data_IF_275687846182
#
_entry.id   IF_275687846182
#
_cell.length_a   1.000
_cell.length_b   1.000
_cell.length_c   1.000
_cell.angle_alpha   90.00
_cell.angle_beta   90.00
_cell.angle_gamma   90.00
#
_symmetry.space_group_name_H-M   'P 1'
#
loop_
_entity.id
_entity.type
_entity.pdbx_description
1 polymer ?
#
# COMPACT_ATOMS: atom_id res chain seq x y z
N UNK A 1 1.31 25.40 11.25
CA UNK A 1 0.16 23.94 10.64
C UNK A 1 -0.12 24.59 9.24
N UNK A 2 0.23 23.22 8.55
CA UNK A 2 -0.23 23.30 7.07
C UNK A 2 -1.56 23.28 7.30
N UNK A 3 -2.19 24.53 6.34
CA UNK A 3 -3.51 24.11 5.74
C UNK A 3 -3.89 23.68 4.25
N UNK A 4 -4.45 23.42 4.44
CA UNK A 4 -4.96 22.07 2.95
C UNK A 4 -5.58 23.57 2.06
N UNK A 5 -5.43 23.44 0.78
CA UNK A 5 -5.87 24.87 0.33
C UNK A 5 -7.64 24.68 0.11
N UNK A 6 -7.99 23.83 0.47
CA UNK A 6 -9.63 23.55 0.11
C UNK A 6 -9.84 22.79 1.41
N UNK A 7 -10.94 22.15 1.56
CA UNK A 7 -11.89 21.21 1.98
C UNK A 7 -11.76 20.05 1.23
N UNK A 8 -11.16 18.83 2.07
CA UNK A 8 -11.27 17.51 1.49
C UNK A 8 -12.48 16.60 1.52
N UNK A 9 -12.75 16.34 0.85
CA UNK A 9 -13.90 15.37 1.00
C UNK A 9 -13.66 13.62 0.87
N UNK A 10 -13.96 12.90 1.72
CA UNK A 10 -14.37 11.33 1.45
C UNK A 10 -15.28 10.47 0.67
N UNK A 11 -15.03 10.47 -0.44
CA UNK A 11 -15.72 9.85 -1.25
C UNK A 11 -16.56 8.61 -1.18
N UNK A 12 -15.66 7.87 -1.29
CA UNK A 12 -16.03 6.40 -1.03
C UNK A 12 -14.86 5.82 0.10
N UNK A 13 -15.20 4.44 0.15
CA UNK A 13 -13.97 3.47 0.53
C UNK A 13 -14.38 1.64 0.90
N UNK A 14 -13.76 1.14 0.49
CA UNK A 14 -13.42 -0.19 0.51
C UNK A 14 -12.58 -1.42 1.25
N UNK A 15 -13.23 -2.01 1.51
CA UNK A 15 -12.30 -2.94 2.81
C UNK A 15 -12.71 -4.34 2.48
N UNK A 16 -11.18 -5.26 2.48
CA UNK A 16 -11.37 -6.76 3.10
C UNK A 16 -11.75 -7.11 4.54
N UNK A 17 -12.44 -8.41 4.71
CA UNK A 17 -12.58 -8.85 6.14
C UNK A 17 -11.46 -8.60 6.88
N UNK A 18 -11.47 -8.53 7.84
CA UNK A 18 -10.64 -8.55 9.20
C UNK A 18 -10.28 -10.31 9.07
N UNK A 19 -9.26 -10.47 8.84
CA UNK A 19 -9.15 -12.37 8.76
C UNK A 19 -7.77 -12.43 10.02
N UNK A 20 -7.91 -13.58 10.89
CA UNK A 20 -7.27 -13.75 11.85
C UNK A 20 -5.92 -14.68 11.02
N UNK A 21 -5.03 -14.11 11.37
CA UNK A 21 -3.34 -14.65 11.44
C UNK A 21 -3.38 -16.26 11.22
N UNK A 22 -2.79 -16.73 10.14
CA UNK A 22 -3.17 -18.04 9.73
C UNK A 22 -4.27 -18.78 8.60
N UNK A 23 -5.31 -17.76 8.57
CA UNK A 23 -6.86 -18.06 8.82
C UNK A 23 -6.90 -18.07 6.93
N UNK A 24 -8.11 -17.98 6.51
CA UNK A 24 -8.79 -17.52 5.17
C UNK A 24 -7.99 -16.72 4.41
N UNK A 25 -7.16 -15.66 4.95
CA UNK A 25 -6.39 -14.86 3.88
C UNK A 25 -4.90 -14.81 4.20
N UNK A 26 -4.99 -16.10 5.09
CA UNK A 26 -3.02 -16.36 5.04
C UNK A 26 -2.02 -16.72 3.79
N UNK A 27 -3.30 -17.47 2.69
CA UNK A 27 -2.32 -17.64 1.26
C UNK A 27 -2.36 -16.77 0.53
N UNK A 28 -2.68 -15.06 0.91
CA UNK A 28 -2.38 -13.90 0.28
C UNK A 28 -1.31 -13.63 1.10
N UNK A 29 -0.57 -12.47 -0.03
CA UNK A 29 0.36 -11.63 0.23
C UNK A 29 -0.29 -10.13 0.33
N UNK A 30 0.59 -8.93 1.02
CA UNK A 30 0.41 -7.63 1.03
C UNK A 30 -0.53 -6.92 -0.40
N UNK A 31 0.42 -7.54 -1.11
CA UNK A 31 -0.12 -6.88 -2.76
C UNK A 31 -1.39 -7.54 -3.11
N UNK A 32 -1.47 -9.16 -3.10
CA UNK A 32 -2.57 -10.36 -3.77
C UNK A 32 -3.59 -9.48 -3.24
N UNK A 33 -3.81 -9.01 -1.51
CA UNK A 33 -4.94 -8.91 -0.86
C UNK A 33 -5.44 -7.39 -1.20
N UNK A 34 -4.29 -6.41 -2.01
CA UNK A 34 -5.06 -5.32 -1.72
C UNK A 34 -5.52 -4.97 -3.71
N UNK A 35 -5.32 -5.85 -4.28
CA UNK A 35 -5.26 -5.75 -6.03
C UNK A 35 -7.04 -5.80 -6.00
N UNK A 36 -7.92 -6.85 -5.46
CA UNK A 36 -9.37 -6.83 -5.47
C UNK A 36 -10.04 -5.44 -5.20
N UNK A 37 -9.07 -4.82 -4.23
CA UNK A 37 -9.65 -3.38 -3.26
C UNK A 37 -9.91 -2.39 -4.59
N UNK A 38 -7.99 -2.45 -4.63
CA UNK A 38 -7.55 -1.21 -5.70
C UNK A 38 -8.68 -1.03 -6.51
N UNK A 39 -8.57 -2.42 -7.35
CA UNK A 39 -9.14 -2.89 -8.90
C UNK A 39 -10.99 -1.99 -8.46
N UNK A 40 -11.60 -2.64 -7.61
CA UNK A 40 -12.51 -2.39 -7.27
C UNK A 40 -13.12 -1.07 -7.03
N UNK A 41 -12.38 -0.32 -6.56
CA UNK A 41 -12.60 1.05 -6.38
C UNK A 41 -12.08 2.04 -7.26
N UNK A 42 -11.21 1.74 -8.39
CA UNK A 42 -10.79 2.48 -9.94
C UNK A 42 -11.82 1.94 -10.65
N UNK A 43 -12.87 0.71 -10.17
CA UNK A 43 -13.99 1.15 -11.40
C UNK A 43 -14.86 1.70 -11.54
N UNK A 44 -14.99 2.23 -9.99
CA UNK A 44 -15.90 3.48 -9.48
C UNK A 44 -15.25 4.99 -10.38
N UNK A 45 -14.23 5.28 -10.20
CA UNK A 45 -13.58 6.16 -10.74
C UNK A 45 -11.95 6.01 -10.52
N UNK A 46 -11.06 6.69 -11.85
CA UNK A 46 -9.73 6.14 -11.61
C UNK A 46 -9.45 7.57 -11.09
N UNK A 47 -8.21 7.60 -9.91
CA UNK A 47 -7.69 8.36 -9.37
C UNK A 47 -6.22 8.96 -10.40
N UNK A 48 -5.96 10.42 -9.98
CA UNK A 48 -4.82 11.12 -10.53
C UNK A 48 -3.71 10.03 -9.60
N UNK A 49 -3.73 9.38 -8.38
CA UNK A 49 -2.66 9.21 -7.47
C UNK A 49 -3.04 8.08 -6.72
N UNK A 50 -2.45 7.12 -6.25
CA UNK A 50 -2.31 6.11 -5.64
C UNK A 50 -1.69 6.35 -4.49
N UNK A 51 -2.01 6.39 -3.60
CA UNK A 51 -0.80 6.27 -1.41
C UNK A 51 -1.39 5.11 -0.80
N UNK A 52 -0.69 3.87 -0.86
CA UNK A 52 -0.76 3.06 -0.69
C UNK A 52 0.40 2.58 0.61
N UNK A 53 0.23 1.94 1.67
CA UNK A 53 1.06 1.65 2.47
C UNK A 53 0.80 -0.25 3.10
N UNK A 54 1.96 -0.74 3.53
CA UNK A 54 2.55 -1.86 4.83
C UNK A 54 2.75 -1.32 5.63
N UNK A 55 3.06 -2.22 7.08
CA UNK A 55 3.94 -1.78 8.16
C UNK A 55 4.94 -2.18 8.05
N UNK A 56 4.93 -3.60 7.58
CA UNK A 56 6.26 -4.38 7.08
C UNK A 56 6.78 -4.41 6.06
N UNK A 57 7.63 -3.65 5.36
CA UNK A 57 8.05 -3.72 4.07
C UNK A 57 9.06 -4.86 3.57
N UNK A 58 8.32 -5.31 2.69
CA UNK A 58 9.06 -6.29 2.27
C UNK A 58 9.98 -6.80 0.78
N UNK A 59 11.10 -7.28 1.16
CA UNK A 59 12.24 -6.82 0.14
C UNK A 59 12.12 -7.60 -1.01
N UNK A 60 10.79 -8.06 -1.63
CA UNK A 60 10.30 -8.42 -2.88
C UNK A 60 9.53 -7.23 -3.71
N UNK A 61 9.42 -6.31 -2.78
CA UNK A 61 8.63 -4.78 -4.08
C UNK A 61 9.22 -3.94 -3.03
N UNK A 62 9.65 -3.03 -3.42
CA UNK A 62 9.90 -1.52 -3.03
C UNK A 62 9.27 -0.55 -2.68
N UNK A 63 7.70 -0.88 -3.63
CA UNK A 63 7.00 0.10 -3.52
C UNK A 63 5.53 -0.56 -3.74
N UNK A 64 4.86 -0.93 -3.05
CA UNK A 64 3.65 -1.54 -2.91
C UNK A 64 2.64 -1.19 -3.52
N UNK A 65 2.38 0.34 -3.63
CA UNK A 65 1.35 1.02 -3.97
C UNK A 65 1.75 0.93 -5.59
N UNK A 66 2.70 0.89 -6.16
CA UNK A 66 2.86 0.79 -8.03
C UNK A 66 3.00 -0.62 -8.05
N UNK A 67 3.57 -1.95 -7.26
CA UNK A 67 2.85 -3.20 -7.52
C UNK A 67 1.35 -3.51 -7.22
N UNK A 68 1.00 -2.96 -6.35
CA UNK A 68 -0.80 -3.42 -6.55
C UNK A 68 -1.09 -2.52 -7.64
N UNK A 69 -0.80 -1.62 -8.14
CA UNK A 69 -1.54 -0.71 -8.69
C UNK A 69 -1.36 -1.39 -10.63
N UNK A 70 0.02 -1.98 -10.59
CA UNK A 70 0.26 -2.75 -12.05
C UNK A 70 -0.43 -3.94 -11.84
N UNK A 71 -0.52 -4.62 -10.91
CA UNK A 71 -1.04 -6.51 -10.76
C UNK A 71 -2.39 -6.34 -10.71
N UNK A 72 -3.22 -4.42 -10.63
CA UNK A 72 -4.67 -4.64 -10.67
C UNK A 72 -4.87 -4.76 -12.06
N UNK A 73 -3.79 -4.55 -12.97
CA UNK A 73 -4.23 -4.02 -14.11
C UNK A 73 -4.85 -2.68 -14.75
N UNK A 74 -4.40 -1.87 -14.02
CA UNK A 74 -4.95 -0.48 -14.35
C UNK A 74 -3.64 0.19 -15.17
N UNK A 75 -4.46 1.51 -15.57
CA UNK A 75 -3.48 2.37 -16.16
C UNK A 75 -1.97 2.69 -15.70
N UNK A 76 -0.59 2.49 -16.66
CA UNK A 76 0.30 2.66 -15.76
C UNK A 76 0.73 4.03 -15.59
N UNK A 77 0.28 4.85 -16.22
CA UNK A 77 -0.08 6.21 -16.13
C UNK A 77 -0.02 7.33 -14.84
N UNK A 78 -1.04 6.59 -13.82
CA UNK A 78 -1.82 7.04 -12.76
C UNK A 78 -0.31 6.40 -11.80
N UNK A 79 0.70 7.82 -11.37
CA UNK A 79 1.59 7.30 -10.27
C UNK A 79 1.02 7.17 -9.11
N UNK A 80 2.09 5.67 -8.36
CA UNK A 80 1.66 5.54 -7.20
C UNK A 80 2.81 5.51 -6.54
N UNK A 81 3.12 5.51 -4.84
CA UNK A 81 4.02 5.65 -3.99
C UNK A 81 3.71 5.44 -2.72
N UNK A 82 4.78 4.65 -1.78
CA UNK A 82 4.06 3.64 -0.61
C UNK A 82 5.08 4.73 0.58
N UNK A 83 3.99 4.63 1.22
CA UNK A 83 3.68 4.98 2.67
C UNK A 83 3.98 3.80 4.05
N UNK A 84 5.09 3.79 4.59
CA UNK A 84 5.29 3.05 5.74
C UNK A 84 5.51 3.95 6.84
N UNK A 85 4.65 3.89 8.00
CA UNK A 85 4.86 4.56 9.57
C UNK A 85 4.20 4.19 10.04
N UNK A 86 4.05 2.65 10.72
CA UNK A 86 3.47 1.53 11.63
C UNK A 86 2.42 1.28 11.24
N UNK A 87 1.50 1.77 12.87
CA UNK A 87 -0.03 1.67 12.87
C UNK A 87 -0.29 2.58 12.56
N UNK A 88 0.26 3.72 11.98
CA UNK A 88 0.02 5.03 11.37
C UNK A 88 0.31 5.72 10.21
N UNK A 89 0.80 4.16 9.37
CA UNK A 89 0.36 4.73 7.68
C UNK A 89 -0.18 4.36 6.96
N UNK A 90 -1.94 3.92 7.25
CA UNK A 90 -3.03 5.22 6.60
C UNK A 90 -3.32 6.13 6.47
N UNK A 91 -3.36 6.27 7.75
CA UNK A 91 -3.72 7.87 7.70
C UNK A 91 -2.30 8.59 7.86
N UNK A 92 -1.01 8.45 7.75
CA UNK A 92 -0.39 9.26 6.85
C UNK A 92 -0.69 9.79 5.27
N UNK A 93 -0.66 8.11 4.95
CA UNK A 93 -0.66 8.04 3.28
C UNK A 93 -2.38 9.21 3.22
N UNK A 94 -3.00 9.19 3.54
CA UNK A 94 -4.83 10.07 3.97
C UNK A 94 -3.93 11.61 3.88
N UNK A 95 -3.10 11.84 4.75
CA UNK A 95 -2.77 13.27 5.10
C UNK A 95 -1.85 14.14 3.91
N UNK A 96 -0.80 12.87 3.66
CA UNK A 96 -0.02 12.86 2.42
C UNK A 96 -1.05 13.53 1.14
N UNK A 97 -1.69 12.34 1.05
CA UNK A 97 -2.38 12.44 -0.33
C UNK A 97 -3.34 13.87 -0.51
N UNK A 98 -3.81 14.35 0.58
CA UNK A 98 -4.78 15.33 1.26
C UNK A 98 -4.01 16.59 1.02
N UNK A 99 -2.49 16.94 1.13
CA UNK A 99 -1.79 17.53 0.87
C UNK A 99 -0.91 17.80 -0.78
N UNK A 100 -1.40 16.62 -1.08
CA UNK A 100 -1.41 16.59 -2.79
C UNK A 100 -2.17 17.25 -3.85
N UNK A 101 -3.79 17.54 -3.33
CA UNK A 101 -4.85 17.68 -3.71
C UNK A 101 -4.49 19.09 -4.29
N UNK A 102 -4.55 19.27 -5.58
CA UNK A 102 -4.70 20.69 -6.62
C UNK A 102 -3.73 20.62 -7.54
N UNK A 103 -3.36 21.46 -8.35
CA UNK A 103 -2.20 21.57 -9.31
C UNK A 103 -2.35 20.28 -10.84
N UNK A 104 -3.74 19.82 -10.69
CA UNK A 104 -4.24 18.77 -11.86
C UNK A 104 -4.09 17.04 -10.69
N UNK A 105 -4.13 17.24 -9.57
CA UNK A 105 -4.27 15.92 -9.12
C UNK A 105 -6.15 16.96 -8.31
N UNK A 106 -6.86 16.01 -8.47
CA UNK A 106 -8.63 15.95 -7.68
C UNK A 106 -9.15 14.83 -7.28
N UNK A 107 -8.55 13.75 -7.07
CA UNK A 107 -8.76 12.41 -6.72
C UNK A 107 -7.31 11.35 -6.59
N UNK A 108 -7.58 11.35 -5.07
CA UNK A 108 -6.78 10.21 -4.85
C UNK A 108 -7.23 9.25 -4.46
N UNK A 109 -6.74 7.91 -4.69
CA UNK A 109 -7.10 6.86 -3.58
C UNK A 109 -6.28 6.30 -2.52
N UNK A 110 -6.59 6.22 -1.41
CA UNK A 110 -5.78 6.06 0.15
C UNK A 110 -5.75 4.47 0.25
N UNK A 111 -4.78 4.04 1.03
CA UNK A 111 -5.27 3.00 1.65
C UNK A 111 -3.66 1.78 2.10
N UNK A 112 -4.15 0.72 2.69
CA UNK A 112 -3.07 -0.27 3.07
C UNK A 112 -3.42 -1.13 3.18
N UNK A 113 -2.14 -2.52 3.36
CA UNK A 113 -2.97 -3.84 3.86
C UNK A 113 -1.57 -4.65 4.67
N UNK A 114 -1.84 -5.29 5.12
CA UNK A 114 -0.86 -5.97 5.91
C UNK A 114 -1.16 -7.99 6.32
N UNK A 115 -0.35 -8.34 5.68
CA UNK A 115 -0.19 -9.80 6.00
C UNK A 115 0.42 -10.48 7.00
N UNK A 116 0.16 -10.24 8.35
CA UNK A 116 1.01 -11.05 9.29
C UNK A 116 1.15 -12.78 9.70
N UNK A 117 0.49 -13.44 8.46
CA UNK A 117 0.78 -14.50 8.25
C UNK A 117 1.79 -15.37 7.92
N UNK A 118 2.42 -14.31 6.99
CA UNK A 118 3.88 -14.80 6.46
C UNK A 118 5.11 -13.58 7.14
N UNK A 119 5.70 -13.40 8.21
CA UNK A 119 6.39 -12.95 9.07
C UNK A 119 7.68 -13.07 8.03
N UNK A 120 8.16 -12.07 7.46
CA UNK A 120 9.62 -11.94 7.12
C UNK A 120 11.09 -12.73 8.28
N UNK A 121 11.38 -13.08 7.68
CA UNK A 121 13.01 -13.76 8.82
C UNK A 121 14.12 -13.24 8.05
N UNK A 122 14.51 -12.08 9.44
CA UNK A 122 15.79 -11.65 8.88
C UNK A 122 16.78 -12.23 9.42
N UNK A 123 18.16 -12.53 8.69
CA UNK A 123 18.96 -13.17 9.12
C UNK A 123 20.61 -12.23 9.81
N UNK A 124 20.99 -12.75 11.18
CA UNK A 124 21.90 -11.60 11.96
C UNK A 124 22.67 -11.67 10.73
N UNK A 125 23.68 -10.43 10.85
CA UNK A 125 24.94 -10.06 9.66
C UNK A 125 25.96 -11.69 9.76
N UNK A 126 26.08 -12.51 10.99
CA UNK A 126 26.79 -14.00 10.88
C UNK A 126 25.88 -14.94 10.18
N UNK A 127 24.90 -15.00 10.35
CA UNK A 127 24.37 -15.84 9.35
C UNK A 127 24.18 -15.46 8.18
N UNK A 128 24.11 -14.28 7.76
CA UNK A 128 23.82 -13.74 5.97
C UNK A 128 25.59 -13.62 5.50
N UNK A 129 26.78 -14.18 6.47
CA UNK A 129 27.93 -14.04 6.01
C UNK A 129 28.39 -15.56 5.71
N UNK A 130 28.07 -16.73 6.71
CA UNK A 130 28.20 -17.85 6.69
C UNK A 130 26.89 -18.38 5.67
N UNK A 131 26.06 -18.15 5.02
CA UNK A 131 25.21 -18.47 3.95
C UNK A 131 26.22 -18.11 2.50
N UNK A 132 26.35 -16.71 2.30
CA UNK A 132 27.71 -16.14 1.44
C UNK A 132 28.20 -16.77 1.21
N UNK A 133 29.29 -17.75 2.08
CA UNK A 133 30.83 -17.92 2.15
C UNK A 133 30.57 -19.37 2.01
N UNK A 134 29.18 -19.75 1.50
CA UNK A 134 28.70 -21.03 0.62
C UNK A 134 28.78 -21.25 -1.00
N UNK A 135 28.70 -20.20 -1.58
CA UNK A 135 28.64 -20.01 -2.64
C UNK A 135 29.27 -18.59 -3.73
#
# INVERSE_FOLDING_TARGET
>A
MTRFAGPVFVAAGLRTPFGRGGGALSAYDAVSLSVPVVKAMAAQAEPDLLVWGTVIPNMGWSNIGRETWLDAKLSPTVPAFSVVLACSTSMTATFAAAGMLGGGTELTMVGGSEVMSRPQIALTADASKRLTDLF
#
